data_IF_144570301352
#
_entry.id   IF_144570301352
#
_cell.length_a   1.000
_cell.length_b   1.000
_cell.length_c   1.000
_cell.angle_alpha   90.00
_cell.angle_beta   90.00
_cell.angle_gamma   90.00
#
_symmetry.space_group_name_H-M   'P 1'
#
loop_
_entity.id
_entity.type
_entity.pdbx_description
1 polymer ?
#
# COMPACT_ATOMS: atom_id res chain seq x y z
N UNK A 1 -2.76 30.49 6.49
CA UNK A 1 -2.14 29.37 7.26
C UNK A 1 -0.72 30.11 7.29
N UNK A 2 0.72 30.82 6.31
CA UNK A 2 1.22 31.43 6.64
C UNK A 2 1.78 32.96 7.22
N UNK A 3 0.28 33.48 6.78
CA UNK A 3 0.53 34.19 7.68
C UNK A 3 -0.38 34.56 9.30
N UNK A 4 -0.92 33.31 9.64
CA UNK A 4 -0.97 32.89 10.78
C UNK A 4 0.17 32.59 11.87
N UNK A 5 0.89 31.25 11.11
CA UNK A 5 2.27 30.97 11.31
C UNK A 5 3.01 32.47 11.97
N UNK A 6 3.13 33.26 11.17
CA UNK A 6 4.15 34.39 11.39
C UNK A 6 3.61 35.38 12.37
N UNK A 7 2.01 35.09 12.55
CA UNK A 7 1.65 35.94 13.46
C UNK A 7 1.78 35.13 15.00
N UNK A 8 1.95 33.66 14.87
CA UNK A 8 2.10 33.05 16.20
C UNK A 8 3.73 33.13 16.80
N UNK A 9 4.63 33.04 15.57
CA UNK A 9 5.84 33.42 16.05
C UNK A 9 5.75 34.76 16.51
N UNK A 10 5.76 36.26 16.14
CA UNK A 10 5.44 37.29 16.24
C UNK A 10 4.91 37.71 18.16
N UNK A 11 4.11 36.94 18.18
CA UNK A 11 3.02 36.39 19.52
C UNK A 11 4.21 35.88 20.61
N UNK A 12 5.56 35.25 20.26
CA UNK A 12 6.40 34.71 21.16
C UNK A 12 5.60 32.87 21.28
N UNK A 13 4.57 32.52 20.22
CA UNK A 13 4.39 31.19 20.48
C UNK A 13 5.59 30.09 20.02
N UNK A 14 5.92 29.42 20.23
CA UNK A 14 6.44 28.20 19.74
C UNK A 14 5.17 27.67 18.74
N UNK A 15 6.20 27.39 17.34
CA UNK A 15 5.15 27.07 15.87
C UNK A 15 6.06 25.36 15.67
N UNK A 16 5.03 24.91 15.16
CA UNK A 16 4.87 23.67 14.36
C UNK A 16 5.67 23.96 12.97
N UNK A 17 6.34 22.77 12.36
CA UNK A 17 6.67 23.61 11.14
C UNK A 17 5.72 23.48 9.64
N UNK A 18 5.78 24.36 8.93
CA UNK A 18 4.65 24.10 7.94
C UNK A 18 5.33 23.80 6.58
N UNK A 19 4.18 22.89 6.07
CA UNK A 19 4.78 22.61 4.87
C UNK A 19 3.46 23.88 3.27
N UNK A 20 4.13 24.36 2.53
CA UNK A 20 2.80 25.34 1.87
C UNK A 20 4.06 25.66 0.66
N UNK A 21 3.44 26.51 0.02
CA UNK A 21 3.77 26.79 -1.50
C UNK A 21 4.55 28.13 -1.64
N UNK A 22 5.52 28.14 -2.07
CA UNK A 22 5.99 29.77 -2.75
C UNK A 22 6.03 29.59 -4.17
N UNK A 23 6.53 31.29 -4.23
CA UNK A 23 6.49 31.33 -5.49
C UNK A 23 7.40 32.09 -6.04
N UNK A 24 8.44 31.76 -6.49
CA UNK A 24 10.11 32.33 -6.95
C UNK A 24 9.98 33.49 -8.02
N UNK A 25 11.29 34.09 -7.51
CA UNK A 25 11.24 35.34 -8.46
C UNK A 25 10.89 34.69 -9.90
N UNK A 26 11.32 33.80 -10.85
CA UNK A 26 11.10 33.52 -12.14
C UNK A 26 9.87 33.00 -12.21
N UNK A 27 9.00 33.33 -11.33
CA UNK A 27 7.45 33.00 -11.32
C UNK A 27 7.25 30.95 -11.11
N UNK A 28 8.33 30.47 -10.97
CA UNK A 28 7.92 28.98 -10.21
C UNK A 28 7.49 28.39 -8.92
N UNK A 29 6.78 27.64 -9.05
CA UNK A 29 5.94 27.42 -7.89
C UNK A 29 6.70 26.26 -6.98
N UNK A 30 7.48 26.38 -5.69
CA UNK A 30 7.51 25.21 -4.83
C UNK A 30 7.45 25.07 -3.77
N UNK A 31 6.97 23.78 -3.61
CA UNK A 31 6.99 23.40 -1.92
C UNK A 31 7.63 23.56 -1.00
N UNK A 32 7.87 24.03 0.03
CA UNK A 32 8.25 24.07 1.10
C UNK A 32 8.20 24.05 2.18
N UNK A 33 9.19 23.79 2.86
CA UNK A 33 9.12 23.25 4.62
C UNK A 33 9.65 24.49 5.44
N UNK A 34 8.45 25.43 6.11
CA UNK A 34 9.46 26.66 6.61
C UNK A 34 9.39 25.91 8.60
N UNK A 35 10.77 26.16 9.06
CA UNK A 35 10.77 26.06 10.21
C UNK A 35 11.50 27.77 11.00
N UNK A 36 10.54 27.48 12.43
CA UNK A 36 11.20 28.68 12.77
C UNK A 36 11.50 28.50 14.46
N UNK A 37 13.02 28.77 14.75
CA UNK A 37 13.55 29.04 16.23
C UNK A 37 13.18 30.15 16.76
N UNK A 38 12.21 30.04 17.89
CA UNK A 38 12.39 31.64 18.62
C UNK A 38 13.54 31.61 19.74
N UNK A 39 14.34 32.59 19.86
CA UNK A 39 15.13 33.03 21.36
C UNK A 39 14.46 34.15 22.33
N UNK A 40 14.62 33.83 23.20
CA UNK A 40 14.27 34.70 24.53
C UNK A 40 15.33 34.97 25.19
N UNK A 41 15.06 36.31 26.00
CA UNK A 41 15.44 36.86 27.43
C UNK A 41 15.25 35.85 28.19
N UNK A 42 15.62 35.84 29.35
CA UNK A 42 15.66 35.01 30.76
C UNK A 42 14.23 35.60 31.42
N UNK A 43 13.43 36.38 30.71
CA UNK A 43 12.33 36.87 31.24
C UNK A 43 11.40 35.99 30.41
N UNK A 44 11.74 35.58 29.09
CA UNK A 44 10.65 34.98 28.21
C UNK A 44 10.25 35.58 26.93
N UNK A 45 10.31 36.95 27.35
CA UNK A 45 10.04 37.87 26.09
C UNK A 45 11.06 37.36 24.63
N UNK A 46 10.06 37.38 23.55
CA UNK A 46 11.10 37.16 22.67
C UNK A 46 11.70 38.24 22.21
N UNK A 47 13.01 37.79 21.69
CA UNK A 47 14.15 38.60 21.18
C UNK A 47 13.71 38.60 19.29
N UNK A 48 14.32 37.33 19.02
CA UNK A 48 14.44 37.21 17.95
C UNK A 48 14.16 35.49 17.22
N UNK A 49 13.67 35.63 15.81
CA UNK A 49 13.80 34.11 14.99
C UNK A 49 14.30 34.12 14.59
N UNK A 50 14.60 32.80 14.28
CA UNK A 50 15.73 32.32 12.92
C UNK A 50 14.41 30.91 11.96
N UNK A 51 14.77 31.62 11.07
CA UNK A 51 13.77 30.96 9.98
C UNK A 51 15.07 30.00 8.87
N UNK A 52 14.39 28.73 8.71
CA UNK A 52 14.92 28.02 7.68
C UNK A 52 13.56 27.71 6.45
N UNK A 53 14.11 27.68 5.26
CA UNK A 53 13.05 27.60 4.07
C UNK A 53 13.56 26.22 3.64
N UNK A 54 13.16 25.64 3.57
CA UNK A 54 13.89 23.94 2.60
C UNK A 54 12.57 23.39 1.68
N UNK A 55 13.36 23.69 0.55
CA UNK A 55 12.45 23.19 -0.77
C UNK A 55 12.63 21.59 -0.75
N UNK A 56 11.02 21.17 -0.47
CA UNK A 56 10.71 19.87 -0.87
C UNK A 56 9.81 19.15 -1.71
N UNK A 57 10.13 20.31 -3.05
CA UNK A 57 9.17 19.59 -3.97
C UNK A 57 9.76 18.58 -4.43
N UNK A 58 11.02 17.72 -4.64
CA UNK A 58 11.33 16.61 -4.86
C UNK A 58 10.64 15.51 -3.88
N UNK A 59 10.72 15.52 -2.46
CA UNK A 59 9.92 14.64 -1.81
C UNK A 59 8.65 14.55 -2.29
N UNK A 60 7.72 15.74 -2.08
CA UNK A 60 6.66 15.84 -2.72
C UNK A 60 5.93 15.27 -4.06
N UNK A 61 6.84 15.16 -5.24
CA UNK A 61 6.73 14.66 -6.51
C UNK A 61 6.82 13.06 -6.07
N UNK A 62 7.78 13.02 -5.56
CA UNK A 62 7.90 11.32 -5.20
C UNK A 62 6.65 11.22 -4.18
N UNK A 63 6.19 11.56 -3.11
CA UNK A 63 5.51 11.03 -2.54
C UNK A 63 3.96 11.06 -3.50
N UNK A 64 3.71 11.86 -4.06
CA UNK A 64 3.16 11.92 -5.12
C UNK A 64 2.87 10.69 -6.25
N UNK A 65 3.97 10.79 -7.06
CA UNK A 65 3.94 9.38 -7.77
C UNK A 65 3.80 7.93 -7.53
N UNK A 66 4.07 8.06 -6.21
CA UNK A 66 3.44 6.80 -5.22
C UNK A 66 2.49 6.59 -4.98
N UNK A 67 1.62 7.90 -4.36
CA UNK A 67 0.48 7.83 -4.11
C UNK A 67 -0.50 7.63 -5.24
N UNK A 68 -0.22 7.66 -6.59
CA UNK A 68 -0.61 7.46 -7.77
C UNK A 68 -0.31 6.23 -8.39
N UNK A 69 1.06 5.92 -8.35
CA UNK A 69 0.91 4.30 -8.36
C UNK A 69 0.21 3.28 -7.57
N UNK A 70 -0.10 3.59 -6.43
CA UNK A 70 -0.77 2.33 -5.48
C UNK A 70 -2.17 2.97 -6.03
N UNK A 71 -2.68 3.90 -6.18
CA UNK A 71 -3.90 4.09 -6.66
C UNK A 71 -4.48 3.61 -8.27
N UNK A 72 -3.61 4.11 -9.19
CA UNK A 72 -3.64 3.03 -10.35
C UNK A 72 -3.57 1.10 -10.10
N UNK A 73 -2.35 1.07 -9.26
CA UNK A 73 -2.15 -0.62 -8.90
C UNK A 73 -3.53 -1.23 -8.41
N UNK A 74 -4.36 -0.48 -7.22
CA UNK A 74 -5.28 -1.23 -6.43
C UNK A 74 -6.58 -0.71 -7.77
N UNK A 75 -6.68 -0.07 -8.26
CA UNK A 75 -7.97 0.01 -9.45
C UNK A 75 -7.57 -1.02 -10.58
N UNK A 76 -6.27 -1.59 -10.85
CA UNK A 76 -6.06 -2.32 -11.58
C UNK A 76 -6.51 -3.71 -11.36
N UNK A 77 -6.08 -3.95 -9.83
CA UNK A 77 -6.65 -4.99 -9.48
C UNK A 77 -8.13 -5.63 -9.01
N UNK A 78 -8.50 -4.21 -8.68
CA UNK A 78 -10.14 -4.70 -7.76
C UNK A 78 -10.95 -4.53 -9.19
N UNK A 79 -10.81 -4.02 -10.43
CA UNK A 79 -11.18 -3.89 -11.37
C UNK A 79 -11.21 -5.02 -12.53
N UNK A 80 -10.15 -6.12 -12.26
CA UNK A 80 -9.88 -7.38 -12.88
C UNK A 80 -11.24 -8.11 -13.46
N UNK A 81 -11.25 -8.27 -14.19
CA UNK A 81 -12.77 -9.59 -14.28
C UNK A 81 -12.23 -10.97 -13.99
N UNK A 82 -10.58 -10.87 -13.82
CA UNK A 82 -10.14 -12.12 -13.76
C UNK A 82 -10.04 -12.11 -11.71
N UNK A 83 -10.39 -13.44 -11.45
CA UNK A 83 -10.36 -13.53 -9.99
C UNK A 83 -8.99 -13.79 -9.78
N UNK A 84 -8.75 -13.48 -8.88
CA UNK A 84 -7.01 -12.81 -8.66
C UNK A 84 -7.49 -13.25 -6.46
N UNK A 85 -6.17 -13.87 -6.13
CA UNK A 85 -5.70 -13.97 -4.98
C UNK A 85 -4.32 -13.59 -4.60
N UNK A 86 -3.77 -12.56 -3.87
CA UNK A 86 -2.99 -12.90 -3.05
C UNK A 86 -2.73 -13.14 -1.88
N UNK A 87 -1.07 -14.11 -1.48
CA UNK A 87 -1.36 -14.32 -0.60
C UNK A 87 0.26 -14.66 -0.30
N UNK A 88 0.40 -14.98 1.20
CA UNK A 88 1.86 -15.25 1.32
C UNK A 88 2.31 -16.33 1.26
N UNK A 89 3.54 -16.68 0.77
CA UNK A 89 3.98 -17.81 1.13
C UNK A 89 4.65 -18.50 2.31
N UNK A 90 5.01 -17.67 3.18
CA UNK A 90 5.70 -18.09 4.49
C UNK A 90 4.39 -18.97 5.15
N UNK A 91 3.48 -18.66 5.23
CA UNK A 91 1.88 -19.10 6.36
C UNK A 91 0.58 -19.38 4.98
N UNK A 92 0.89 -19.39 3.82
CA UNK A 92 -0.25 -19.93 2.99
C UNK A 92 -1.67 -18.92 3.23
N UNK A 93 -1.25 -17.71 3.54
CA UNK A 93 -2.46 -16.98 4.36
C UNK A 93 -2.72 -15.69 2.93
N UNK A 94 -4.03 -15.89 2.63
CA UNK A 94 -4.38 -14.76 1.83
C UNK A 94 -4.43 -13.38 2.23
N UNK A 95 -3.59 -12.54 1.54
CA UNK A 95 -3.37 -10.92 1.66
C UNK A 95 -5.05 -10.45 1.12
N UNK A 96 -4.72 -10.62 -0.19
CA UNK A 96 -5.81 -9.60 -0.87
C UNK A 96 -6.48 -10.68 -1.85
N UNK A 97 -8.02 -9.85 -1.90
CA UNK A 97 -8.76 -10.45 -3.10
C UNK A 97 -9.78 -9.70 -3.97
N UNK A 98 -9.66 -9.56 -5.40
CA UNK A 98 -10.09 -8.51 -6.02
C UNK A 98 -11.91 -9.33 -6.04
N UNK A 99 -12.56 -7.95 -6.52
CA UNK A 99 -13.83 -8.13 -6.60
C UNK A 99 -14.65 -8.93 -7.56
N UNK A 100 -13.73 -9.56 -8.61
CA UNK A 100 -14.05 -11.07 -9.59
C UNK A 100 -13.95 -12.07 -8.33
N UNK A 101 -12.98 -12.53 -7.87
CA UNK A 101 -12.84 -13.55 -6.87
C UNK A 101 -14.24 -13.33 -5.84
N UNK A 102 -14.16 -12.42 -5.31
CA UNK A 102 -15.57 -12.02 -3.96
C UNK A 102 -16.93 -12.43 -4.91
N UNK A 103 -17.14 -11.99 -6.48
CA UNK A 103 -18.26 -12.50 -7.37
C UNK A 103 -18.23 -13.96 -7.54
N UNK A 104 -17.07 -14.50 -7.79
CA UNK A 104 -17.34 -16.17 -8.65
C UNK A 104 -17.01 -16.67 -7.24
N UNK A 105 -17.08 -16.72 -5.87
CA UNK A 105 -16.94 -17.38 -5.03
C UNK A 105 -17.99 -17.59 -3.90
N UNK A 106 -18.51 -15.94 -4.13
CA UNK A 106 -19.35 -15.80 -2.86
C UNK A 106 -18.99 -15.37 -1.64
N UNK A 107 -17.42 -15.91 -1.44
CA UNK A 107 -16.87 -15.28 0.32
C UNK A 107 -17.01 -13.87 0.14
N UNK A 108 -17.06 -12.80 1.17
CA UNK A 108 -16.43 -11.63 1.31
C UNK A 108 -15.40 -11.82 1.25
N UNK A 109 -14.24 -10.04 1.67
CA UNK A 109 -12.97 -10.15 1.66
C UNK A 109 -12.63 -10.19 3.05
N UNK A 110 -13.35 -10.03 3.71
CA UNK A 110 -12.72 -10.29 5.64
C UNK A 110 -13.44 -11.59 6.14
N UNK A 111 -14.13 -12.17 5.06
CA UNK A 111 -14.12 -13.86 5.52
C UNK A 111 -12.75 -14.64 5.03
N UNK A 112 -11.77 -13.79 4.24
CA UNK A 112 -11.01 -14.40 3.61
C UNK A 112 -9.77 -14.26 3.03
N UNK A 113 -9.21 -12.78 4.13
CA UNK A 113 -8.45 -12.35 4.31
C UNK A 113 -7.57 -12.84 5.65
N UNK A 114 -6.68 -13.63 5.66
CA UNK A 114 -5.95 -14.18 7.00
C UNK A 114 -5.83 -15.77 7.19
N UNK A 115 -7.04 -15.81 6.05
CA UNK A 115 -7.15 -17.80 6.21
C UNK A 115 -6.69 -18.06 4.79
N UNK A 116 -5.77 -19.51 4.87
CA UNK A 116 -5.61 -19.95 3.60
C UNK A 116 -6.59 -20.83 3.02
N UNK A 117 -6.08 -20.85 1.04
CA UNK A 117 -7.03 -21.64 1.25
C UNK A 117 -7.56 -23.22 0.96
N UNK A 118 -6.73 -23.66 2.23
CA UNK A 118 -7.33 -24.90 2.97
C UNK A 118 -8.21 -24.80 3.81
N UNK A 119 -8.14 -23.66 4.49
CA UNK A 119 -9.17 -23.24 5.33
C UNK A 119 -10.48 -23.04 5.43
N UNK A 120 -10.38 -22.56 3.76
CA UNK A 120 -11.51 -22.00 2.87
C UNK A 120 -12.22 -23.25 2.11
N UNK A 121 -11.80 -24.28 2.10
CA UNK A 121 -11.68 -25.42 1.32
C UNK A 121 -11.90 -25.00 -0.28
N UNK A 122 -10.99 -24.15 -0.74
CA UNK A 122 -11.49 -23.81 -2.02
C UNK A 122 -11.12 -24.79 -3.12
N UNK A 123 -10.21 -25.86 -2.80
CA UNK A 123 -9.90 -26.73 -3.72
C UNK A 123 -10.81 -27.92 -3.72
N UNK A 124 -11.37 -28.28 -4.74
CA UNK A 124 -12.72 -29.77 -4.21
C UNK A 124 -11.85 -31.06 -4.24
N UNK A 125 -10.31 -31.05 -4.87
CA UNK A 125 -9.68 -31.85 -4.88
C UNK A 125 -7.87 -31.06 -3.94
N UNK A 126 -7.96 -31.71 -2.67
CA UNK A 126 -6.61 -31.16 -2.07
C UNK A 126 -5.18 -31.47 -2.81
N UNK A 127 -5.35 -32.41 -3.42
CA UNK A 127 -3.86 -32.62 -4.35
C UNK A 127 -3.34 -31.78 -5.29
N UNK A 128 -4.78 -31.05 -5.90
CA UNK A 128 -4.27 -30.17 -6.32
C UNK A 128 -3.48 -28.94 -5.90
N UNK A 129 -4.11 -28.57 -4.58
CA UNK A 129 -3.27 -27.46 -3.89
C UNK A 129 -1.96 -27.96 -3.74
N UNK A 130 -1.34 -28.67 -3.59
CA UNK A 130 -0.37 -29.41 -3.08
C UNK A 130 0.63 -29.58 -4.13
N UNK A 131 -0.19 -29.78 -5.41
CA UNK A 131 0.94 -29.57 -6.67
C UNK A 131 1.18 -27.89 -7.30
N UNK A 132 0.01 -27.60 -6.92
CA UNK A 132 0.13 -25.82 -6.82
C UNK A 132 1.35 -25.12 -6.28
N UNK A 133 1.44 -25.65 -4.87
CA UNK A 133 2.44 -24.98 -4.00
C UNK A 133 3.77 -25.90 -3.86
N UNK A 134 3.98 -26.83 -4.39
CA UNK A 134 5.44 -27.87 -4.44
C UNK A 134 5.89 -26.88 -5.96
N UNK A 135 5.14 -26.97 -7.24
CA UNK A 135 5.34 -26.33 -8.60
C UNK A 135 5.66 -24.92 -8.31
N UNK A 136 5.03 -24.10 -7.00
CA UNK A 136 5.81 -22.33 -6.90
C UNK A 136 6.73 -22.54 -6.13
N UNK A 137 7.05 -23.72 -4.98
CA UNK A 137 8.49 -24.04 -4.54
C UNK A 137 9.59 -24.20 -5.46
N UNK A 138 9.10 -25.22 -6.53
CA UNK A 138 10.31 -25.23 -7.41
C UNK A 138 10.84 -24.30 -8.60
N UNK A 139 9.85 -23.53 -9.30
CA UNK A 139 9.73 -23.25 -10.63
C UNK A 139 9.32 -21.61 -9.74
N UNK A 140 8.68 -21.43 -9.21
CA UNK A 140 8.15 -19.68 -8.77
C UNK A 140 7.49 -19.53 -9.74
N UNK A 141 6.58 -20.38 -10.71
CA UNK A 141 5.15 -20.22 -12.01
C UNK A 141 4.83 -21.80 -11.84
N UNK A 142 3.73 -21.70 -12.01
CA UNK A 142 2.75 -22.59 -12.61
C UNK A 142 1.74 -21.51 -13.31
N UNK A 143 1.71 -22.06 -14.57
CA UNK A 143 0.72 -21.36 -15.84
C UNK A 143 -0.33 -22.62 -16.15
N UNK A 144 -1.46 -22.14 -16.65
CA UNK A 144 -2.46 -22.91 -16.88
C UNK A 144 -3.21 -23.88 -16.73
N UNK A 145 -3.04 -24.07 -15.18
CA UNK A 145 -3.35 -25.06 -13.96
C UNK A 145 -4.97 -24.83 -13.98
N UNK A 146 -5.50 -26.45 -14.75
CA UNK A 146 -7.19 -26.71 -14.14
C UNK A 146 -7.44 -27.05 -13.39
N UNK A 147 -8.20 -26.63 -12.34
CA UNK A 147 -8.26 -27.45 -11.05
C UNK A 147 -10.28 -27.48 -11.14
N UNK A 148 -11.02 -27.96 -9.62
CA UNK A 148 -11.50 -27.69 -9.56
C UNK A 148 -11.91 -26.81 -7.95
N UNK A 149 -12.63 -25.72 -8.28
CA UNK A 149 -12.77 -24.93 -7.38
C UNK A 149 -14.08 -24.89 -6.34
N UNK A 150 -14.39 -24.99 -5.54
CA UNK A 150 -15.41 -24.91 -4.61
C UNK A 150 -15.81 -23.06 -4.31
N UNK A 151 -16.85 -23.11 -4.16
CA UNK A 151 -17.51 -21.65 -3.57
C UNK A 151 -17.85 -21.95 -2.55
N UNK A 152 -18.27 -21.04 -1.69
CA UNK A 152 -18.95 -20.45 -0.32
C UNK A 152 -20.30 -21.76 -0.31
N UNK A 153 -21.24 -21.12 -1.28
CA UNK A 153 -22.05 -22.25 -1.29
C UNK A 153 -22.11 -24.16 -1.68
N UNK A 154 -20.66 -24.36 -2.01
CA UNK A 154 -20.05 -25.87 -1.90
C UNK A 154 -20.43 -26.25 -3.45
N UNK A 155 -20.89 -25.26 -3.82
CA UNK A 155 -20.97 -25.65 -5.84
C UNK A 155 -19.54 -25.44 -6.65
N UNK A 156 -18.94 -26.55 -7.25
CA UNK A 156 -17.92 -27.13 -7.79
C UNK A 156 -17.82 -26.53 -9.17
N UNK A 157 -16.74 -25.84 -9.60
CA UNK A 157 -16.70 -25.13 -11.18
C UNK A 157 -15.45 -25.39 -11.16
N UNK A 158 -15.08 -25.34 -12.75
CA UNK A 158 -13.65 -25.59 -13.68
C UNK A 158 -13.16 -24.42 -12.95
N UNK A 159 -11.69 -24.00 -13.00
CA UNK A 159 -11.08 -22.93 -12.86
C UNK A 159 -9.73 -23.42 -13.74
N UNK A 160 -9.36 -22.27 -14.31
CA UNK A 160 -8.09 -22.02 -14.60
C UNK A 160 -7.27 -20.94 -14.33
N UNK A 161 -6.13 -21.17 -13.59
CA UNK A 161 -5.32 -20.59 -12.91
C UNK A 161 -3.84 -20.70 -12.78
N UNK A 162 -3.11 -19.39 -13.10
CA UNK A 162 -1.63 -18.74 -13.53
C UNK A 162 -1.89 -18.21 -12.38
N UNK A 163 -0.55 -18.82 -10.97
CA UNK A 163 0.13 -18.52 -10.16
C UNK A 163 1.70 -17.63 -9.90
N UNK A 164 2.15 -16.40 -10.49
CA UNK A 164 3.31 -16.45 -10.29
C UNK A 164 3.65 -15.84 -8.78
N UNK A 165 4.78 -16.35 -8.02
CA UNK A 165 6.14 -15.91 -6.84
C UNK A 165 6.55 -14.04 -7.70
N UNK A 166 6.01 -13.31 -6.36
CA UNK A 166 6.49 -12.00 -6.57
C UNK A 166 6.81 -11.50 -5.33
N UNK A 167 8.05 -11.18 -5.68
CA UNK A 167 8.56 -9.93 -4.13
C UNK A 167 8.26 -8.63 -4.03
N UNK A 168 7.09 -8.60 -3.11
CA UNK A 168 6.44 -7.48 -2.85
C UNK A 168 7.32 -6.98 -1.41
N UNK A 169 8.03 -6.21 -1.88
CA UNK A 169 8.50 -5.34 -0.75
C UNK A 169 9.85 -5.89 0.14
N UNK A 170 10.88 -6.65 -0.19
CA UNK A 170 11.32 -7.66 0.17
C UNK A 170 12.00 -8.75 1.29
N UNK A 171 10.31 -8.87 1.07
CA UNK A 171 10.41 -10.23 1.91
C UNK A 171 10.77 -10.80 1.80
N UNK A 172 12.07 -11.50 1.98
CA UNK A 172 13.03 -12.46 1.54
C UNK A 172 11.81 -14.18 1.84
N UNK A 173 12.22 -15.04 1.03
CA UNK A 173 11.29 -16.08 1.10
C UNK A 173 11.72 -17.04 1.55
N UNK A 174 11.62 -17.26 2.71
CA UNK A 174 11.86 -18.24 3.49
C UNK A 174 11.11 -19.53 3.97
N UNK A 175 11.26 -20.59 2.86
CA UNK A 175 10.57 -21.82 3.26
C UNK A 175 10.90 -22.47 4.32
N UNK A 176 9.75 -22.97 5.35
CA UNK A 176 9.82 -24.05 6.58
C UNK A 176 10.32 -25.13 5.66
#
# INVERSE_FOLDING_TARGET
>A
MVREYVRQILSGNDVEPIEHRIKCKDGVVKWVMNTAILTRDVNGNLISYDGVIKDISERKQSEEALRLSEERFSKIFRLSPIATILFKTSNGKIVDVNDAFIKDTGYSREEVVGFTSLQLNLYANPEDRNIVLQTLREKGIIENFEFKMRTKSGIVRFGLHTTILVDLAGEKHHWL
#
